data_IF_978087008462
#
_entry.id   IF_978087008462
#
_cell.length_a   1.000
_cell.length_b   1.000
_cell.length_c   1.000
_cell.angle_alpha   90.00
_cell.angle_beta   90.00
_cell.angle_gamma   90.00
#
_symmetry.space_group_name_H-M   'P 1'
#
loop_
_entity.id
_entity.type
_entity.pdbx_description
1 polymer ?
#
# COMPACT_ATOMS: atom_id res chain seq x y z
N UNK A 1 -7.85 29.28 4.13
CA UNK A 1 -8.43 28.17 4.99
C UNK A 1 -7.55 27.70 6.30
N UNK A 2 -8.07 28.14 6.98
CA UNK A 2 -7.40 27.50 8.85
C UNK A 2 -8.11 26.59 8.79
N UNK A 3 -7.62 25.07 8.39
CA UNK A 3 -8.43 23.66 8.88
C UNK A 3 -8.38 23.79 10.45
N UNK A 4 -9.18 23.72 11.38
CA UNK A 4 -9.28 23.80 12.45
C UNK A 4 -8.64 22.71 13.23
N UNK A 5 -7.66 22.53 13.95
CA UNK A 5 -6.73 21.71 14.33
C UNK A 5 -7.48 21.13 15.95
N UNK A 6 -7.34 20.00 15.85
CA UNK A 6 -8.13 19.44 16.77
C UNK A 6 -7.18 19.49 18.21
N UNK A 7 -7.59 20.27 19.24
CA UNK A 7 -6.88 20.63 20.31
C UNK A 7 -5.24 21.56 20.33
N UNK A 8 -5.65 22.25 19.19
CA UNK A 8 -4.31 23.26 18.32
C UNK A 8 -3.22 21.81 18.30
N UNK A 9 -3.14 21.14 18.30
CA UNK A 9 -2.53 19.42 17.52
C UNK A 9 -2.45 19.33 16.57
N UNK A 10 -1.29 18.32 15.83
CA UNK A 10 -1.88 18.18 14.32
C UNK A 10 -2.39 16.52 14.43
N UNK A 11 -2.70 16.28 15.08
CA UNK A 11 -3.37 14.64 15.51
C UNK A 11 -4.77 14.75 14.44
N UNK A 12 -4.21 13.05 13.68
CA UNK A 12 -5.45 12.90 12.87
C UNK A 12 -5.75 11.73 13.45
N UNK A 13 -7.77 11.90 13.21
CA UNK A 13 -8.02 10.59 13.80
C UNK A 13 -9.07 9.86 12.71
N UNK A 14 -8.86 8.62 12.39
CA UNK A 14 -9.93 7.84 11.76
C UNK A 14 -10.61 6.87 12.41
N UNK A 15 -12.10 6.66 12.61
CA UNK A 15 -12.74 5.67 13.23
C UNK A 15 -13.96 5.01 12.31
N UNK A 16 -13.69 4.21 11.75
CA UNK A 16 -14.61 3.74 11.18
C UNK A 16 -15.17 2.12 11.58
N UNK A 17 -16.64 1.74 11.20
CA UNK A 17 -16.64 0.82 11.46
C UNK A 17 -17.91 0.45 10.39
N UNK A 18 -18.72 -0.88 10.28
CA UNK A 18 -19.83 -1.04 9.78
C UNK A 18 -20.20 -2.76 9.73
N UNK A 19 -21.43 -3.09 9.00
CA UNK A 19 -21.29 -4.35 8.93
C UNK A 19 -20.74 -4.57 7.07
N UNK A 20 -20.73 -5.97 6.91
CA UNK A 20 -20.14 -6.00 5.62
C UNK A 20 -21.52 -7.54 5.13
N UNK A 21 -21.17 -8.00 4.32
CA UNK A 21 -22.06 -8.69 3.45
C UNK A 21 -21.48 -10.45 4.38
N UNK A 22 -20.73 -10.60 5.00
CA UNK A 22 -20.72 -11.71 5.85
C UNK A 22 -19.57 -11.72 6.96
N UNK A 23 -19.63 -10.13 7.58
CA UNK A 23 -19.61 -9.80 9.07
C UNK A 23 -19.86 -8.66 8.93
N UNK A 24 -18.24 -8.09 9.89
CA UNK A 24 -17.86 -6.86 9.81
C UNK A 24 -16.80 -6.11 9.42
N UNK A 25 -16.90 -4.76 9.81
CA UNK A 25 -15.38 -3.97 9.57
C UNK A 25 -15.51 -3.22 10.61
N UNK A 26 -14.20 -2.82 11.09
CA UNK A 26 -13.70 -2.00 11.95
C UNK A 26 -12.32 -1.01 11.30
N UNK A 27 -11.97 -0.05 11.41
CA UNK A 27 -11.32 0.62 11.11
C UNK A 27 -10.58 1.94 12.05
N UNK A 28 -9.46 1.82 13.05
CA UNK A 28 -8.84 2.53 13.86
C UNK A 28 -6.87 3.53 13.20
N UNK A 29 -7.15 4.76 13.42
CA UNK A 29 -6.02 5.35 12.84
C UNK A 29 -5.85 6.48 13.63
N UNK A 30 -5.05 6.93 14.37
CA UNK A 30 -4.35 7.81 15.01
C UNK A 30 -2.89 7.81 14.51
N UNK A 31 -2.81 8.90 14.01
CA UNK A 31 -1.74 9.34 13.21
C UNK A 31 -1.14 11.19 13.36
N UNK A 32 -0.17 11.15 14.31
CA UNK A 32 0.71 12.36 14.46
C UNK A 32 1.80 12.69 13.15
N UNK A 33 1.21 12.78 12.14
CA UNK A 33 2.09 13.16 10.37
C UNK A 33 3.24 14.68 10.95
N UNK A 34 4.26 14.32 10.40
CA UNK A 34 4.88 15.48 10.51
C UNK A 34 3.90 17.22 9.91
N UNK A 35 4.74 17.94 10.23
CA UNK A 35 4.19 19.57 10.45
C UNK A 35 4.70 19.89 9.22
N UNK A 36 4.28 19.76 8.21
CA UNK A 36 4.63 20.03 6.82
C UNK A 36 6.72 19.63 6.65
N UNK A 37 7.56 20.60 6.24
CA UNK A 37 9.27 20.49 6.22
C UNK A 37 9.91 20.71 7.45
N UNK A 38 8.66 20.97 8.63
CA UNK A 38 9.43 21.74 9.67
C UNK A 38 9.68 20.54 11.02
N UNK A 39 8.58 19.65 10.93
CA UNK A 39 8.11 18.45 11.84
C UNK A 39 9.30 17.52 12.29
N UNK A 40 9.82 17.46 12.79
CA UNK A 40 11.00 16.69 13.15
C UNK A 40 10.61 15.11 13.76
N UNK A 41 9.36 14.84 14.30
CA UNK A 41 8.80 13.79 14.65
C UNK A 41 7.12 13.19 14.37
N UNK A 42 7.00 12.19 13.73
CA UNK A 42 5.83 11.41 13.22
C UNK A 42 5.42 10.42 14.03
N UNK A 43 4.24 10.14 14.44
CA UNK A 43 3.58 8.63 15.01
C UNK A 43 2.63 8.04 14.11
N UNK A 44 2.22 6.67 13.99
CA UNK A 44 1.04 6.43 13.17
C UNK A 44 0.43 5.20 14.18
N UNK A 45 -0.49 4.55 14.46
CA UNK A 45 -0.88 3.68 15.26
C UNK A 45 -2.34 3.48 14.16
N UNK A 46 -2.31 2.25 13.90
CA UNK A 46 -3.69 1.55 12.52
C UNK A 46 -4.02 0.68 13.38
N UNK A 47 -4.56 -0.11 13.15
CA UNK A 47 -5.72 -1.39 13.49
C UNK A 47 -6.71 -1.05 12.08
N UNK A 48 -7.24 -2.45 12.00
CA UNK A 48 -7.82 -3.11 10.50
C UNK A 48 -8.31 -4.34 11.38
N UNK A 49 -9.82 -4.56 11.24
CA UNK A 49 -10.59 -5.75 10.83
C UNK A 49 -10.98 -5.53 9.95
N UNK A 50 -11.50 -6.44 9.24
CA UNK A 50 -12.20 -6.77 7.70
C UNK A 50 -12.52 -8.39 7.57
N UNK A 51 -13.91 -8.13 7.51
CA UNK A 51 -14.32 -9.33 6.94
C UNK A 51 -14.84 -9.20 5.89
N UNK A 52 -14.40 -10.13 4.56
CA UNK A 52 -14.89 -9.30 3.34
C UNK A 52 -14.93 -11.00 2.35
N UNK A 53 -15.46 -10.94 1.21
CA UNK A 53 -15.54 -11.98 0.45
C UNK A 53 -14.09 -11.62 -1.06
N UNK A 54 -13.57 -12.27 -0.99
CA UNK A 54 -12.33 -12.15 -2.44
C UNK A 54 -13.13 -12.99 -2.85
N UNK A 55 -12.92 -12.12 -4.66
CA UNK A 55 -13.45 -13.42 -5.86
C UNK A 55 -12.13 -13.80 -6.37
N UNK A 56 -12.59 -15.14 -6.79
CA UNK A 56 -11.59 -16.01 -7.66
C UNK A 56 -12.28 -16.22 -8.82
N UNK A 57 -11.74 -15.63 -10.07
CA UNK A 57 -12.09 -16.08 -11.54
C UNK A 57 -11.71 -17.48 -11.60
N UNK A 58 -13.04 -18.37 -12.18
CA UNK A 58 -12.89 -19.69 -12.13
C UNK A 58 -12.77 -19.76 -13.79
N UNK A 59 -12.23 -20.72 -14.86
CA UNK A 59 -12.27 -20.68 -16.07
C UNK A 59 -13.96 -21.26 -16.24
N UNK A 60 -14.61 -21.06 -17.51
CA UNK A 60 -15.79 -21.04 -18.10
C UNK A 60 -15.98 -22.59 -18.46
N UNK A 61 -15.84 -23.59 -17.52
CA UNK A 61 -15.57 -25.10 -18.68
C UNK A 61 -16.88 -25.91 -17.52
N UNK A 62 -16.40 -25.43 -16.44
CA UNK A 62 -18.03 -25.97 -15.05
C UNK A 62 -19.73 -24.88 -15.14
N UNK A 63 -19.83 -23.61 -15.83
CA UNK A 63 -20.58 -22.79 -15.81
C UNK A 63 -20.44 -22.27 -14.78
N UNK A 64 -19.30 -21.73 -13.96
CA UNK A 64 -19.37 -21.27 -12.99
C UNK A 64 -18.16 -20.28 -13.25
N UNK A 65 -18.48 -18.58 -13.12
CA UNK A 65 -17.25 -17.72 -13.44
C UNK A 65 -16.83 -16.85 -12.25
N UNK A 66 -17.00 -17.22 -11.20
CA UNK A 66 -16.32 -16.74 -10.14
C UNK A 66 -16.55 -17.87 -8.85
N UNK A 67 -15.45 -18.15 -7.49
CA UNK A 67 -15.51 -18.43 -6.64
C UNK A 67 -15.85 -17.32 -5.69
N UNK A 68 -16.45 -16.90 -4.92
CA UNK A 68 -16.72 -16.38 -3.30
C UNK A 68 -15.69 -16.55 -1.76
N UNK A 69 -14.51 -16.51 -1.66
CA UNK A 69 -14.20 -16.94 -0.86
C UNK A 69 -14.15 -15.87 0.75
N UNK A 70 -14.79 -16.28 1.83
CA UNK A 70 -14.81 -15.70 2.64
C UNK A 70 -13.25 -15.15 3.28
N UNK A 71 -12.98 -14.43 3.62
CA UNK A 71 -11.74 -13.69 4.06
C UNK A 71 -11.69 -12.56 5.26
N UNK A 72 -10.67 -13.02 6.77
CA UNK A 72 -10.66 -12.26 7.47
C UNK A 72 -9.37 -11.79 7.22
N UNK A 73 -9.39 -10.34 7.29
CA UNK A 73 -8.20 -9.47 7.71
C UNK A 73 -7.53 -8.74 8.73
N UNK A 74 -7.01 -8.86 9.75
CA UNK A 74 -6.28 -8.24 10.76
C UNK A 74 -5.18 -7.49 10.24
N UNK A 75 -5.04 -6.65 11.30
CA UNK A 75 -3.85 -5.74 10.55
C UNK A 75 -3.74 -4.87 11.99
N UNK A 76 -3.16 -4.56 12.63
CA UNK A 76 -2.26 -3.45 13.78
C UNK A 76 -0.94 -3.12 13.22
N UNK A 77 -0.74 -1.69 13.06
CA UNK A 77 0.36 -1.04 13.60
C UNK A 77 1.16 -0.11 14.24
N UNK A 78 2.21 0.15 15.17
CA UNK A 78 2.58 1.05 15.25
C UNK A 78 3.81 1.59 15.11
N UNK A 79 4.19 2.97 14.16
CA UNK A 79 5.02 3.08 13.96
C UNK A 79 5.57 4.33 14.09
N UNK A 80 6.63 4.98 14.70
CA UNK A 80 7.62 6.15 14.88
C UNK A 80 8.57 6.40 13.97
N UNK A 81 8.62 7.78 13.46
CA UNK A 81 9.72 8.16 12.75
C UNK A 81 10.13 9.53 13.49
N UNK A 82 11.85 9.88 12.84
CA UNK A 82 12.28 11.33 13.10
C UNK A 82 13.11 11.95 11.73
N UNK A 83 12.97 13.06 11.58
CA UNK A 83 13.99 13.25 10.58
C UNK A 83 15.06 14.93 11.05
N UNK A 84 15.92 14.11 10.31
CA UNK A 84 17.73 14.96 11.21
C UNK A 84 17.62 16.05 9.70
N UNK A 85 18.14 16.81 9.50
CA UNK A 85 18.42 17.96 8.26
C UNK A 85 17.30 19.15 8.33
N UNK A 86 17.70 20.04 7.44
CA UNK A 86 16.62 21.42 7.13
C UNK A 86 15.51 20.90 6.08
N UNK A 87 14.64 21.71 5.92
CA UNK A 87 13.77 22.37 4.93
C UNK A 87 14.08 21.54 3.96
N UNK A 88 13.61 20.74 2.65
CA UNK A 88 14.20 20.28 1.57
C UNK A 88 15.17 19.24 1.31
N UNK A 89 15.85 19.13 2.72
CA UNK A 89 17.11 18.54 2.71
C UNK A 89 17.27 17.71 4.18
N UNK A 90 16.70 16.19 4.02
CA UNK A 90 16.65 15.09 5.64
C UNK A 90 17.12 14.50 5.35
N UNK A 91 17.06 13.11 6.05
CA UNK A 91 17.25 11.55 6.55
C UNK A 91 16.22 12.00 7.31
N UNK A 92 15.68 10.51 7.12
CA UNK A 92 14.23 9.67 7.92
C UNK A 92 14.73 8.78 8.32
N UNK A 93 14.69 8.34 9.89
CA UNK A 93 14.89 7.24 10.70
C UNK A 93 13.45 6.98 11.03
N UNK A 94 12.76 5.71 11.39
CA UNK A 94 11.34 5.09 11.57
C UNK A 94 12.27 3.61 11.97
N UNK A 95 11.42 3.50 13.26
CA UNK A 95 10.98 2.33 13.76
C UNK A 95 9.58 1.60 13.93
N UNK A 96 8.90 0.62 13.56
CA UNK A 96 7.16 0.21 13.37
C UNK A 96 7.42 -1.32 14.12
N UNK A 97 6.45 -1.29 14.44
CA UNK A 97 5.78 -2.89 14.76
C UNK A 97 4.60 -3.30 14.21
N UNK A 98 4.30 -4.28 12.87
CA UNK A 98 3.06 -4.27 12.16
C UNK A 98 2.72 -5.96 12.70
N UNK A 99 1.63 -6.02 12.86
CA UNK A 99 1.13 -7.49 12.71
C UNK A 99 -0.21 -7.51 11.68
N UNK A 100 0.11 -8.77 10.87
CA UNK A 100 -1.05 -9.16 9.85
C UNK A 100 -1.17 -10.55 9.68
N UNK A 101 -2.66 -10.90 9.71
CA UNK A 101 -3.04 -12.08 9.81
C UNK A 101 -4.46 -11.99 8.92
N UNK A 102 -4.09 -13.31 7.96
CA UNK A 102 -4.97 -13.31 7.05
C UNK A 102 -5.99 -14.45 7.62
N UNK A 103 -6.84 -15.12 7.70
CA UNK A 103 -7.93 -15.91 8.00
C UNK A 103 -9.14 -16.40 7.53
N UNK A 104 -9.14 -17.37 6.53
CA UNK A 104 -10.00 -17.49 5.36
C UNK A 104 -10.84 -19.12 6.22
N UNK A 105 -10.79 -19.31 7.45
CA UNK A 105 -11.73 -20.41 7.96
C UNK A 105 -12.25 -20.06 9.18
N UNK A 106 -13.31 -20.16 9.97
CA UNK A 106 -14.73 -20.20 10.83
C UNK A 106 -15.71 -19.21 10.46
N UNK A 107 -16.00 -19.42 9.32
CA UNK A 107 -17.72 -18.35 9.00
C UNK A 107 -18.34 -18.79 8.57
N UNK A 108 -19.60 -18.56 8.96
CA UNK A 108 -20.76 -19.27 8.77
C UNK A 108 -21.47 -19.63 7.87
N UNK A 109 -20.82 -18.41 6.75
CA UNK A 109 -20.70 -18.63 5.31
C UNK A 109 -19.27 -19.80 4.40
N UNK A 110 -19.89 -20.99 3.88
CA UNK A 110 -18.43 -21.70 3.55
C UNK A 110 -18.15 -20.55 2.30
N UNK A 111 -17.39 -20.78 0.89
CA UNK A 111 -17.16 -20.97 -0.07
C UNK A 111 -18.15 -20.79 -1.36
N UNK A 112 -18.59 -19.88 -1.87
CA UNK A 112 -19.82 -19.64 -2.24
C UNK A 112 -19.44 -19.59 -4.35
N UNK A 113 -19.98 -20.09 -5.32
CA UNK A 113 -19.68 -20.17 -6.54
C UNK A 113 -20.75 -19.04 -7.38
N UNK A 114 -20.57 -18.36 -8.14
CA UNK A 114 -21.25 -17.77 -9.16
C UNK A 114 -21.62 -18.49 -10.35
N UNK A 115 -22.37 -18.05 -10.79
CA UNK A 115 -22.53 -18.75 -12.27
C UNK A 115 -23.12 -17.53 -13.64
N UNK A 116 -22.47 -17.48 -14.47
CA UNK A 116 -22.57 -16.62 -15.73
C UNK A 116 -22.41 -14.98 -15.49
N UNK A 117 -22.00 -14.50 -14.61
CA UNK A 117 -21.73 -13.51 -13.80
C UNK A 117 -22.50 -13.21 -13.22
N UNK A 118 -23.98 -13.54 -13.15
CA UNK A 118 -25.00 -13.41 -12.05
C UNK A 118 -24.77 -13.02 -10.47
N UNK A 119 -24.23 -11.69 -10.00
CA UNK A 119 -23.60 -11.50 -8.41
C UNK A 119 -24.29 -11.40 -7.64
N UNK A 120 -26.15 -11.49 -8.00
CA UNK A 120 -27.40 -11.45 -7.79
C UNK A 120 -28.04 -13.00 -7.00
N UNK A 121 -27.17 -13.66 -7.44
CA UNK A 121 -27.25 -15.09 -6.89
C UNK A 121 -26.40 -16.15 -6.72
N UNK A 122 -26.52 -16.90 -5.20
CA UNK A 122 -25.02 -17.73 -4.98
C UNK A 122 -25.46 -19.56 -4.45
N UNK A 123 -24.59 -19.77 -4.96
CA UNK A 123 -25.06 -20.97 -4.57
C UNK A 123 -23.44 -21.82 -4.37
N UNK A 124 -23.46 -22.87 -3.09
CA UNK A 124 -22.19 -23.73 -2.11
C UNK A 124 -21.66 -24.40 -3.20
N UNK A 125 -19.79 -23.76 -2.86
CA UNK A 125 -18.98 -24.63 -4.00
C UNK A 125 -18.86 -25.93 -3.58
N UNK A 126 -19.32 -26.32 -4.99
CA UNK A 126 -19.03 -28.22 -4.85
C UNK A 126 -17.61 -28.19 -4.29
N UNK A 127 -17.45 -29.65 -3.90
CA UNK A 127 -16.04 -29.64 -3.63
C UNK A 127 -14.77 -29.94 -4.27
N UNK A 128 -15.26 -30.24 -5.64
CA UNK A 128 -13.62 -29.69 -6.42
C UNK A 128 -13.67 -28.24 -6.26
N UNK A 129 -14.07 -27.17 -6.19
CA UNK A 129 -13.88 -26.06 -6.16
C UNK A 129 -13.15 -26.14 -4.67
N UNK A 130 -13.57 -25.92 -3.70
CA UNK A 130 -13.08 -26.17 -2.32
C UNK A 130 -11.77 -26.55 -2.66
N UNK A 131 -11.68 -27.89 -3.07
CA UNK A 131 -10.44 -28.54 -3.14
C UNK A 131 -9.57 -27.64 -3.81
N UNK A 132 -9.73 -27.25 -5.18
CA UNK A 132 -9.18 -26.65 -6.14
C UNK A 132 -8.39 -25.03 -4.99
N UNK A 133 -8.96 -24.49 -4.50
CA UNK A 133 -8.91 -23.31 -3.76
C UNK A 133 -8.04 -23.55 -2.34
N UNK A 134 -8.21 -25.23 -2.23
CA UNK A 134 -7.41 -25.08 -0.66
C UNK A 134 -5.50 -24.79 -1.03
N UNK A 135 -4.93 -25.16 -2.09
CA UNK A 135 -4.09 -24.32 -2.07
C UNK A 135 -3.57 -23.19 -2.44
N UNK A 136 -4.20 -22.37 -2.40
CA UNK A 136 -4.51 -20.89 -2.33
C UNK A 136 -4.89 -20.35 -1.04
N UNK A 137 -5.44 -20.92 -0.22
CA UNK A 137 -6.49 -20.49 1.02
C UNK A 137 -5.59 -21.08 2.08
N UNK A 138 -4.63 -20.15 2.57
CA UNK A 138 -3.51 -20.61 3.17
C UNK A 138 -4.13 -19.43 4.83
N UNK A 139 -4.41 -20.03 5.76
CA UNK A 139 -4.13 -18.97 6.94
C UNK A 139 -2.64 -18.38 7.73
N UNK A 140 -2.48 -16.76 7.35
CA UNK A 140 -1.27 -16.65 7.98
C UNK A 140 -0.78 -15.44 8.84
N UNK A 141 -0.17 -15.47 9.94
CA UNK A 141 0.06 -15.05 10.90
C UNK A 141 1.61 -13.87 10.68
N UNK A 142 1.90 -12.66 10.54
CA UNK A 142 3.09 -12.02 10.21
C UNK A 142 3.30 -11.20 11.65
N UNK A 143 4.43 -10.91 12.19
CA UNK A 143 4.31 -9.79 13.24
C UNK A 143 6.12 -9.20 13.38
N UNK A 144 5.86 -8.26 12.43
CA UNK A 144 7.05 -7.67 11.77
C UNK A 144 7.96 -6.79 12.69
N UNK A 145 9.12 -6.16 12.92
CA UNK A 145 9.84 -5.35 13.26
C UNK A 145 10.30 -4.76 12.25
N UNK A 146 9.85 -3.49 12.00
CA UNK A 146 10.20 -2.88 10.81
C UNK A 146 11.24 -1.70 11.10
N UNK A 147 12.33 -1.52 10.31
CA UNK A 147 13.23 -0.20 10.30
C UNK A 147 13.06 0.62 8.94
N UNK A 148 13.09 1.99 9.18
CA UNK A 148 12.83 2.99 7.83
C UNK A 148 13.91 4.05 7.98
N UNK A 149 14.80 3.79 6.76
CA UNK A 149 15.15 4.51 6.52
C UNK A 149 15.27 5.66 4.63
N UNK A 150 14.93 7.13 5.11
CA UNK A 150 14.54 8.29 3.62
C UNK A 150 15.42 9.20 3.67
N UNK A 151 15.64 9.56 2.61
CA UNK A 151 16.41 10.51 2.24
C UNK A 151 16.16 11.56 1.38
N UNK A 152 15.71 12.65 1.78
CA UNK A 152 15.18 13.69 0.60
C UNK A 152 16.66 14.85 0.23
N UNK A 153 16.16 15.42 -0.75
CA UNK A 153 17.05 16.25 -1.73
C UNK A 153 16.36 16.98 -2.49
N UNK A 154 15.43 17.69 -2.15
CA UNK A 154 14.13 18.56 -3.14
C UNK A 154 14.56 19.96 -2.64
N UNK A 155 14.38 20.64 -3.92
CA UNK A 155 14.38 22.08 -3.58
C UNK A 155 13.49 22.40 -4.82
N UNK A 156 12.10 23.65 -4.56
CA UNK A 156 11.02 23.81 -4.88
C UNK A 156 11.39 25.15 -5.83
N UNK A 157 11.35 25.55 -7.69
CA UNK A 157 11.66 25.88 -8.31
C UNK A 157 10.31 26.05 -9.12
N UNK A 158 10.40 27.52 -8.89
CA UNK A 158 9.89 28.46 -9.68
C UNK A 158 8.84 27.88 -10.87
N UNK A 159 8.00 28.04 -11.65
CA UNK A 159 7.97 27.69 -12.89
C UNK A 159 6.51 28.47 -13.60
N UNK A 160 7.11 29.29 -14.56
CA UNK A 160 5.56 29.92 -15.41
C UNK A 160 4.53 29.06 -16.49
N UNK A 161 3.16 29.33 -16.17
CA UNK A 161 2.36 28.68 -17.34
C UNK A 161 2.82 27.50 -17.68
N UNK A 162 2.54 26.22 -16.90
CA UNK A 162 2.66 24.97 -17.03
C UNK A 162 1.05 24.75 -17.29
N UNK A 163 0.34 25.70 -17.10
CA UNK A 163 -1.20 25.23 -17.11
C UNK A 163 -1.29 26.70 -17.82
N UNK A 164 -2.90 26.80 -19.06
CA UNK A 164 -3.18 28.16 -19.79
C UNK A 164 -3.07 29.36 -19.05
N UNK A 165 -3.41 29.49 -17.16
CA UNK A 165 -3.38 30.49 -16.63
C UNK A 165 -1.56 31.08 -16.40
N UNK A 166 -2.06 32.47 -16.20
CA UNK A 166 -0.37 32.93 -15.38
C UNK A 166 0.12 32.59 -14.57
N UNK A 167 -0.54 31.78 -13.94
CA UNK A 167 0.35 31.16 -12.77
C UNK A 167 1.31 30.82 -12.66
N UNK A 168 2.22 31.44 -11.66
CA UNK A 168 3.76 30.31 -10.95
C UNK A 168 2.88 28.90 -10.44
N UNK A 169 3.76 27.82 -10.63
CA UNK A 169 3.87 26.72 -9.84
C UNK A 169 5.40 26.37 -9.19
N UNK A 170 5.31 25.79 -8.44
CA UNK A 170 6.40 25.96 -7.00
C UNK A 170 6.55 24.08 -7.98
N UNK A 171 7.45 23.31 -8.71
CA UNK A 171 7.54 22.00 -8.85
C UNK A 171 8.98 21.86 -8.12
N UNK A 172 8.46 20.64 -7.44
CA UNK A 172 9.67 19.42 -6.53
C UNK A 172 11.04 19.44 -7.36
N UNK A 173 12.00 19.79 -7.42
CA UNK A 173 13.06 19.22 -8.44
C UNK A 173 14.26 18.90 -7.26
N UNK A 174 14.98 17.34 -7.02
CA UNK A 174 15.65 16.56 -6.94
C UNK A 174 15.34 15.13 -6.68
N UNK A 175 15.32 14.35 -5.62
CA UNK A 175 14.78 13.21 -5.68
C UNK A 175 14.72 13.28 -3.69
N UNK A 176 13.33 12.32 -3.50
CA UNK A 176 13.79 11.61 -2.48
C UNK A 176 13.53 9.85 -2.13
N UNK A 177 13.88 9.28 -1.50
CA UNK A 177 13.36 7.91 -1.14
C UNK A 177 13.20 7.30 0.22
N UNK A 178 12.50 6.33 0.47
CA UNK A 178 11.85 5.78 1.69
C UNK A 178 12.59 4.50 1.76
N UNK A 179 13.07 3.23 2.10
CA UNK A 179 13.34 2.26 2.48
C UNK A 179 12.95 1.43 3.71
N UNK A 180 12.14 0.83 3.63
CA UNK A 180 11.68 0.32 4.93
C UNK A 180 12.21 -1.68 4.80
N UNK A 181 12.74 -1.99 5.69
CA UNK A 181 13.06 -3.56 6.12
C UNK A 181 12.26 -3.76 6.79
N UNK A 182 11.24 -5.18 7.22
CA UNK A 182 10.60 -5.30 8.35
C UNK A 182 11.10 -6.76 8.36
N UNK A 183 11.78 -7.39 9.35
CA UNK A 183 11.93 -8.64 9.90
C UNK A 183 10.86 -9.44 10.93
N UNK A 184 10.51 -10.67 10.45
CA UNK A 184 9.26 -11.46 11.59
C UNK A 184 10.27 -11.45 12.81
N UNK A 185 9.49 -11.38 13.59
CA UNK A 185 9.77 -12.06 15.39
C UNK A 185 8.40 -12.58 15.67
N UNK A 186 9.30 -13.25 16.63
CA UNK A 186 8.08 -14.32 17.57
C UNK A 186 7.33 -14.00 18.70
N UNK A 187 7.54 -12.77 18.89
CA UNK A 187 7.21 -12.23 20.68
C UNK A 187 5.71 -12.21 20.81
N UNK A 188 4.80 -12.41 19.96
CA UNK A 188 3.51 -12.34 19.93
C UNK A 188 2.84 -14.03 18.87
N UNK A 189 3.26 -15.20 19.52
CA UNK A 189 2.96 -16.12 18.86
C UNK A 189 1.71 -16.50 19.71
N UNK A 190 0.45 -16.56 18.90
CA UNK A 190 -0.54 -17.64 18.77
C UNK A 190 -0.37 -18.98 18.55
N UNK A 191 -0.64 -19.97 19.59
CA UNK A 191 -0.40 -21.48 19.47
C UNK A 191 -0.96 -22.23 18.21
N UNK A 192 -1.87 -21.47 17.27
CA UNK A 192 -2.39 -21.98 16.65
C UNK A 192 -2.94 -21.48 15.05
N UNK A 193 -1.75 -20.48 14.70
CA UNK A 193 -1.47 -20.11 13.42
C UNK A 193 0.05 -20.31 12.76
N UNK A 194 0.39 -20.70 11.94
CA UNK A 194 1.50 -20.79 11.27
C UNK A 194 2.42 -19.32 11.32
N UNK A 195 2.93 -19.15 11.92
CA UNK A 195 3.79 -17.67 11.90
C UNK A 195 4.98 -17.98 11.22
N UNK A 196 4.63 -16.87 9.78
CA UNK A 196 5.51 -17.50 9.42
C UNK A 196 6.77 -16.18 9.02
N UNK A 197 7.87 -16.92 9.26
CA UNK A 197 9.10 -16.05 9.14
C UNK A 197 9.26 -15.09 7.72
N UNK A 198 9.47 -14.15 7.86
CA UNK A 198 9.68 -13.52 6.38
C UNK A 198 10.92 -12.47 6.85
N UNK A 199 11.52 -11.72 5.76
CA UNK A 199 11.88 -10.53 5.48
C UNK A 199 11.00 -9.64 4.43
N UNK A 200 10.73 -8.34 4.94
CA UNK A 200 9.93 -7.61 3.93
C UNK A 200 10.19 -6.67 3.78
N UNK A 201 10.50 -5.66 2.72
CA UNK A 201 11.18 -4.42 2.30
C UNK A 201 10.24 -4.42 1.66
N UNK A 202 10.15 -2.80 1.57
CA UNK A 202 9.56 -1.73 0.76
C UNK A 202 10.52 -0.69 0.52
N UNK A 203 10.49 -0.15 -1.05
CA UNK A 203 10.90 1.37 -1.60
C UNK A 203 10.12 1.90 -2.37
N UNK A 204 9.67 3.22 -1.63
CA UNK A 204 9.11 4.24 -2.53
C UNK A 204 10.34 5.03 -2.75
N UNK A 205 10.59 5.83 -4.06
CA UNK A 205 11.17 7.01 -4.74
C UNK A 205 10.61 7.95 -5.70
N UNK A 206 11.06 8.96 -5.23
CA UNK A 206 10.55 10.16 -6.17
C UNK A 206 11.82 10.95 -6.71
N UNK A 207 12.09 11.36 -8.28
CA UNK A 207 12.54 12.11 -8.52
C UNK A 207 12.22 13.06 -9.69
N UNK A 208 13.10 14.05 -9.98
CA UNK A 208 12.66 15.06 -10.58
C UNK A 208 13.45 16.17 -10.59
N UNK A 209 13.80 16.23 -12.47
CA UNK A 209 14.61 17.52 -12.80
C UNK A 209 14.02 18.24 -13.78
N UNK A 210 14.49 19.54 -14.20
CA UNK A 210 13.56 20.48 -14.80
C UNK A 210 14.75 21.13 -15.37
N UNK A 211 15.25 20.65 -16.56
CA UNK A 211 16.03 21.23 -17.02
C UNK A 211 15.61 22.08 -18.26
N UNK A 212 15.89 23.80 -18.55
CA UNK A 212 15.71 24.63 -19.24
C UNK A 212 13.86 24.65 -19.17
N UNK A 213 13.06 23.98 -20.53
CA UNK A 213 11.87 23.85 -20.66
C UNK A 213 10.83 22.64 -20.43
N UNK A 214 11.85 21.57 -20.11
CA UNK A 214 11.50 20.38 -19.93
C UNK A 214 11.03 20.37 -18.58
N UNK A 215 10.09 19.89 -17.83
CA UNK A 215 10.15 19.06 -16.24
C UNK A 215 9.51 17.34 -16.58
N UNK A 216 10.67 16.32 -15.99
CA UNK A 216 10.76 15.39 -15.82
C UNK A 216 10.58 14.37 -14.66
N UNK A 217 9.11 14.12 -14.16
CA UNK A 217 9.24 13.24 -12.66
C UNK A 217 8.97 11.96 -12.59
N UNK A 218 9.37 11.93 -11.82
CA UNK A 218 8.90 10.31 -11.58
C UNK A 218 8.89 9.73 -10.11
N UNK A 219 8.13 8.58 -10.14
CA UNK A 219 7.73 7.88 -8.97
C UNK A 219 7.98 6.52 -8.58
N UNK A 220 8.37 5.89 -7.92
CA UNK A 220 8.82 4.71 -8.23
C UNK A 220 8.31 3.85 -6.76
N UNK A 221 7.20 2.71 -6.79
CA UNK A 221 6.70 1.90 -5.01
C UNK A 221 7.17 0.39 -5.60
N UNK A 222 7.88 -0.16 -4.25
CA UNK A 222 8.19 -1.37 -5.19
C UNK A 222 7.92 -2.02 -3.31
N UNK A 223 7.31 -3.29 -3.19
CA UNK A 223 7.06 -3.77 -2.11
C UNK A 223 7.60 -5.43 -2.26
N UNK A 224 7.96 -6.03 -1.53
CA UNK A 224 7.76 -7.81 -1.70
C UNK A 224 8.55 -8.58 -0.16
N UNK A 225 8.13 -9.57 0.13
CA UNK A 225 9.04 -10.57 1.14
C UNK A 225 9.26 -11.74 0.30
N UNK A 226 10.37 -11.71 1.62
CA UNK A 226 10.94 -12.96 1.84
C UNK A 226 10.76 -14.57 2.73
N UNK A 227 9.96 -15.05 2.46
CA UNK A 227 9.86 -16.14 3.26
C UNK A 227 10.99 -16.94 3.39
N UNK A 228 10.85 -17.17 4.38
CA UNK A 228 12.49 -17.88 5.58
C UNK A 228 11.72 -19.24 6.01
N UNK A 229 12.54 -20.32 6.04
CA UNK A 229 12.60 -21.67 6.45
C UNK A 229 10.79 -22.12 6.18
N UNK A 230 10.84 -22.22 5.37
CA UNK A 230 8.98 -22.85 4.84
C UNK A 230 9.44 -24.10 3.73
N UNK A 231 8.87 -24.68 2.98
CA UNK A 231 8.93 -25.11 2.07
C UNK A 231 8.17 -24.46 0.66
N UNK A 232 7.49 -23.34 1.17
CA UNK A 232 7.41 -22.30 0.00
C UNK A 232 8.40 -21.32 -0.14
N UNK A 233 10.09 -21.38 0.41
CA UNK A 233 11.08 -20.05 0.55
C UNK A 233 11.04 -19.45 -0.81
N UNK A 234 11.28 -18.56 -0.37
CA UNK A 234 11.69 -17.61 -1.77
C UNK A 234 11.44 -16.14 -1.66
N UNK A 235 11.21 -15.37 -2.95
CA UNK A 235 10.62 -13.37 -2.81
C UNK A 235 9.24 -14.23 -3.04
N UNK A 236 8.15 -13.77 -2.74
CA UNK A 236 6.94 -13.82 -2.84
C UNK A 236 6.38 -12.39 -2.69
N UNK A 237 4.96 -12.39 -3.50
CA UNK A 237 4.64 -10.62 -3.16
C UNK A 237 5.48 -9.40 -3.61
N UNK A 238 6.20 -9.76 -4.58
CA UNK A 238 6.55 -8.28 -5.32
C UNK A 238 5.74 -7.82 -6.02
N UNK A 239 5.36 -6.41 -5.67
CA UNK A 239 4.76 -5.58 -6.47
C UNK A 239 5.13 -4.34 -6.60
N UNK A 240 4.95 -3.91 -8.07
CA UNK A 240 5.80 -2.90 -8.32
C UNK A 240 5.04 -1.89 -8.94
N UNK A 241 5.16 -0.49 -9.29
CA UNK A 241 4.34 0.59 -9.31
C UNK A 241 5.09 1.56 -9.57
N UNK A 242 4.85 1.88 -11.57
CA UNK A 242 5.50 3.36 -11.56
C UNK A 242 4.94 4.65 -12.14
N UNK A 243 5.25 5.81 -12.41
CA UNK A 243 5.00 6.31 -12.81
C UNK A 243 6.30 7.28 -13.55
N UNK A 244 5.93 8.06 -15.00
CA UNK A 244 7.24 8.92 -15.51
C UNK A 244 5.82 10.39 -15.92
N UNK A 245 6.27 11.39 -15.50
CA UNK A 245 5.47 12.26 -15.76
C UNK A 245 6.83 13.57 -16.60
N UNK A 246 6.25 13.64 -17.86
CA UNK A 246 7.09 14.52 -18.79
C UNK A 246 6.38 15.80 -19.05
N UNK A 247 7.00 17.43 -18.95
CA UNK A 247 6.29 18.34 -19.61
C UNK A 247 7.22 19.09 -20.49
N UNK A 248 7.00 19.58 -21.54
CA UNK A 248 7.77 20.02 -22.27
C UNK A 248 7.11 21.44 -23.24
N UNK A 249 7.63 22.67 -23.03
CA UNK A 249 7.10 23.68 -23.43
C UNK A 249 8.32 24.78 -25.04
N UNK A 250 7.96 24.21 -25.89
CA UNK A 250 8.90 24.78 -27.13
C UNK A 250 9.44 25.79 -27.00
N UNK A 251 9.97 26.81 -27.45
CA UNK A 251 10.62 27.79 -27.85
C UNK A 251 9.30 28.66 -28.93
N UNK A 252 9.42 27.54 -30.03
CA UNK A 252 8.66 27.92 -31.31
C UNK A 252 7.53 28.62 -31.14
N UNK A 253 6.52 27.82 -29.76
CA UNK A 253 5.34 28.02 -29.50
C UNK A 253 4.91 28.08 -28.34
N UNK A 254 5.51 28.96 -27.57
CA UNK A 254 5.28 28.93 -25.68
C UNK A 254 4.25 29.66 -25.48
N UNK A 255 3.19 29.07 -26.21
CA UNK A 255 1.56 28.83 -26.00
C UNK A 255 1.11 27.69 -25.44
N UNK A 256 1.97 27.06 -26.22
CA UNK A 256 1.50 25.25 -26.23
C UNK A 256 2.60 24.78 -25.33
N UNK A 257 2.09 23.40 -24.44
CA UNK A 257 3.02 22.56 -23.36
C UNK A 257 2.21 21.33 -23.65
N UNK A 258 3.50 20.21 -24.45
CA UNK A 258 3.06 19.23 -24.21
C UNK A 258 3.42 18.38 -23.19
N UNK A 259 2.61 17.15 -22.81
CA UNK A 259 2.43 16.47 -21.57
C UNK A 259 2.61 15.07 -21.87
N UNK A 260 3.19 14.16 -21.44
CA UNK A 260 2.76 12.90 -21.28
C UNK A 260 3.14 12.55 -19.83
N UNK A 261 2.18 11.62 -20.10
CA UNK A 261 2.29 9.76 -18.65
C UNK A 261 2.79 8.88 -19.31
N UNK A 262 3.97 7.99 -18.52
CA UNK A 262 3.80 6.65 -18.85
C UNK A 262 3.29 6.07 -17.46
N UNK A 263 2.89 5.11 -17.21
CA UNK A 263 2.57 4.44 -15.95
C UNK A 263 2.12 2.88 -16.25
N UNK A 264 2.68 2.04 -15.03
CA UNK A 264 2.98 0.88 -14.96
C UNK A 264 2.77 -0.09 -14.10
N UNK A 265 2.37 -0.77 -13.51
CA UNK A 265 1.91 -1.62 -12.09
C UNK A 265 2.28 -3.42 -12.54
N UNK A 266 2.45 -4.13 -11.84
CA UNK A 266 3.05 -5.19 -11.81
C UNK A 266 3.50 -5.89 -10.61
N UNK A 267 2.99 -7.63 -10.69
CA UNK A 267 3.38 -8.48 -9.60
C UNK A 267 4.41 -9.66 -9.73
N UNK A 268 4.88 -9.89 -8.80
CA UNK A 268 5.09 -11.58 -9.29
C UNK A 268 5.43 -12.59 -8.37
N UNK A 269 4.68 -13.85 -8.01
CA UNK A 269 4.76 -15.13 -6.93
C UNK A 269 3.52 -14.05 -6.24
N UNK A 270 2.83 -13.69 -6.28
CA UNK A 270 1.37 -13.10 -5.73
C UNK A 270 0.58 -14.30 -5.08
N UNK A 271 0.82 -14.36 -3.45
CA UNK A 271 -0.06 -15.09 -2.80
C UNK A 271 -0.94 -14.65 -1.55
N UNK A 272 -1.32 -13.24 -1.35
CA UNK A 272 -2.21 -13.06 -1.17
C UNK A 272 -3.01 -11.72 -1.80
N UNK A 273 -4.02 -12.23 -2.00
CA UNK A 273 -5.44 -10.97 -2.16
C UNK A 273 -4.66 -9.15 -2.45
N UNK A 274 -4.61 -8.96 -3.47
CA UNK A 274 -4.24 -7.63 -3.08
C UNK A 274 -5.12 -6.39 -3.61
#
# INVERSE_FOLDING_TARGET
IESTRLLGSNWSTKVEGGETRIGTFFEQDFSYPFLAEIGRFSSKQSILHREDLFAYYLPDDQGYSHALQPLRQESGEVSLATRVGRPGKWTLLGLGLSRQQLSFGNFSTGTEVIRDRDFSTFEAAPSLIEQALHHQIQDRVMTRMNFVVGQRNIQYQKRDGLNGLKGSFDIPVGGEFDLTVGKSINFLETSDLQNEKDLFFSLRGYGAIAPGRWILASSISLQGRRIEDSPQSGWKDILGEFDLYTSWKPRITPRHTLFARFSGSGGWETTAPC
#
